data_IF_949465552696
#
_entry.id   IF_949465552696
#
_cell.length_a   1.000
_cell.length_b   1.000
_cell.length_c   1.000
_cell.angle_alpha   90.00
_cell.angle_beta   90.00
_cell.angle_gamma   90.00
#
_symmetry.space_group_name_H-M   'P 1'
#
loop_
_entity.id
_entity.type
_entity.pdbx_description
1 polymer ?
#
# COMPACT_ATOMS: atom_id res chain seq x y z
N UNK A 1 27.80 12.92 14.84
CA UNK A 1 26.36 12.35 14.92
C UNK A 1 25.82 11.40 14.07
N UNK A 2 25.00 10.21 14.75
CA UNK A 2 24.05 9.87 14.25
C UNK A 2 23.36 9.73 13.07
N UNK A 3 23.22 9.79 12.43
CA UNK A 3 21.64 9.89 10.98
C UNK A 3 21.40 8.04 10.64
N UNK A 4 20.19 8.22 10.17
CA UNK A 4 19.13 7.19 9.89
C UNK A 4 18.07 8.02 9.09
N UNK A 5 17.83 7.14 8.00
CA UNK A 5 16.66 7.98 6.70
C UNK A 5 15.31 6.80 7.28
N UNK A 6 14.29 6.88 7.39
CA UNK A 6 12.78 6.33 7.61
C UNK A 6 12.13 6.77 5.91
N UNK A 7 11.42 6.19 5.17
CA UNK A 7 11.30 5.94 4.01
C UNK A 7 9.41 5.88 4.23
N UNK A 8 8.44 6.42 4.10
CA UNK A 8 7.42 5.98 3.30
C UNK A 8 7.26 4.93 2.43
N UNK A 9 6.25 4.22 2.17
CA UNK A 9 6.29 3.39 1.20
C UNK A 9 5.28 3.68 -0.08
N UNK A 10 4.19 3.82 0.14
CA UNK A 10 2.91 3.95 -1.01
C UNK A 10 3.22 5.44 -0.78
N UNK A 11 3.23 6.25 -2.52
CA UNK A 11 3.72 7.15 -3.11
C UNK A 11 4.98 7.37 -3.10
N UNK A 12 6.14 6.59 -2.66
CA UNK A 12 7.32 7.12 -2.19
C UNK A 12 8.40 6.34 -2.46
N UNK A 13 8.09 4.93 -2.32
CA UNK A 13 9.00 3.93 -2.48
C UNK A 13 8.72 3.27 -4.42
N UNK A 14 7.20 3.22 -4.23
CA UNK A 14 6.71 3.31 -5.81
C UNK A 14 5.17 4.06 -5.84
N UNK A 15 5.02 4.14 -7.27
CA UNK A 15 4.21 4.98 -7.29
C UNK A 15 2.59 4.41 -7.95
N UNK A 16 2.14 3.97 -6.32
CA UNK A 16 1.35 2.76 -6.58
C UNK A 16 -0.09 3.42 -6.49
N UNK A 17 -0.65 4.93 -6.39
CA UNK A 17 -2.32 5.34 -6.19
C UNK A 17 -2.73 4.65 -7.18
N UNK A 18 -2.27 4.92 -8.78
CA UNK A 18 -3.40 4.41 -9.56
C UNK A 18 -4.07 2.73 -9.48
N UNK A 19 -2.91 2.01 -8.55
CA UNK A 19 -3.02 0.83 -8.46
C UNK A 19 -4.04 0.50 -7.47
N UNK A 20 -3.77 1.15 -6.42
CA UNK A 20 -4.82 1.20 -5.45
C UNK A 20 -6.18 1.70 -5.79
N UNK A 21 -6.45 2.38 -6.92
CA UNK A 21 -7.91 3.00 -6.90
C UNK A 21 -8.36 2.15 -7.87
N UNK A 22 -7.24 1.18 -8.57
CA UNK A 22 -7.94 -0.02 -9.79
C UNK A 22 -8.15 -1.22 -8.33
N UNK A 23 -7.36 -1.00 -7.68
CA UNK A 23 -7.85 -2.17 -6.54
C UNK A 23 -9.41 -2.01 -5.87
N UNK A 24 -9.57 -0.73 -5.76
CA UNK A 24 -11.17 -0.19 -5.22
C UNK A 24 -11.76 -0.94 -5.68
N UNK A 25 -12.34 0.13 -7.16
CA UNK A 25 -12.62 -0.36 -8.36
C UNK A 25 -13.08 -1.58 -8.74
N UNK A 26 -12.28 -3.23 -8.26
CA UNK A 26 -12.21 -4.48 -8.36
C UNK A 26 -13.27 -4.30 -7.44
N UNK A 27 -12.70 -4.55 -6.11
CA UNK A 27 -13.00 -4.63 -5.31
C UNK A 27 -14.67 -4.16 -4.78
N UNK A 28 -14.76 -3.32 -4.95
CA UNK A 28 -16.15 -2.46 -4.67
C UNK A 28 -16.99 -3.05 -5.90
N UNK A 29 -17.20 -3.64 -6.70
CA UNK A 29 -17.86 -4.22 -7.92
C UNK A 29 -18.07 -5.28 -7.40
N UNK A 30 -17.61 -6.17 -6.84
CA UNK A 30 -17.29 -7.44 -6.41
C UNK A 30 -18.66 -7.45 -5.09
N UNK A 31 -18.95 -6.21 -4.40
CA UNK A 31 -19.84 -6.02 -3.40
C UNK A 31 -21.17 -4.81 -4.59
N UNK A 32 -21.40 -4.53 -5.08
CA UNK A 32 -22.22 -3.62 -6.07
C UNK A 32 -22.01 -2.13 -5.17
N UNK A 33 -20.79 -1.66 -4.83
CA UNK A 33 -20.83 -0.85 -4.05
C UNK A 33 -20.23 0.73 -5.30
N UNK A 34 -21.14 1.32 -5.14
CA UNK A 34 -20.83 2.08 -6.75
C UNK A 34 -20.46 3.66 -6.02
N UNK A 35 -20.20 4.28 -4.96
CA UNK A 35 -20.22 5.70 -4.07
C UNK A 35 -19.21 5.47 -3.56
N UNK A 36 -18.20 4.53 -4.23
CA UNK A 36 -16.62 4.73 -3.16
C UNK A 36 -16.12 5.48 -3.32
N UNK A 37 -15.92 6.08 -4.67
CA UNK A 37 -14.90 7.48 -4.72
C UNK A 37 -15.30 8.50 -4.29
N UNK A 38 -16.36 8.97 -4.03
CA UNK A 38 -17.01 9.65 -3.54
C UNK A 38 -16.50 9.68 -1.69
N UNK A 39 -16.91 8.58 -1.05
CA UNK A 39 -16.94 8.03 0.18
C UNK A 39 -15.17 8.28 0.59
N UNK A 40 -14.25 7.65 -0.87
CA UNK A 40 -13.08 7.40 -0.40
C UNK A 40 -12.03 8.79 -0.30
N UNK A 41 -12.59 9.68 -0.93
CA UNK A 41 -12.30 10.80 -1.09
C UNK A 41 -11.94 11.67 0.29
N UNK A 42 -13.02 10.98 1.38
CA UNK A 42 -12.37 11.45 2.57
C UNK A 42 -12.06 10.76 3.58
N UNK A 43 -11.91 9.40 3.04
CA UNK A 43 -10.48 8.77 3.64
C UNK A 43 -9.08 8.53 3.58
N UNK A 44 -8.29 9.92 2.96
CA UNK A 44 -6.98 10.10 3.11
C UNK A 44 -6.45 10.25 4.40
N UNK A 45 -5.02 9.04 4.81
CA UNK A 45 -4.82 8.62 5.78
C UNK A 45 -5.42 8.01 6.42
N UNK A 46 -6.50 7.09 6.37
CA UNK A 46 -6.93 6.54 7.27
C UNK A 46 -6.34 4.79 6.89
N UNK A 47 -6.38 4.12 8.40
CA UNK A 47 -5.76 2.86 8.21
C UNK A 47 -6.99 1.85 7.00
N UNK A 48 -6.71 0.38 6.87
CA UNK A 48 -7.48 -0.30 6.64
C UNK A 48 -8.68 -0.56 6.70
N UNK A 49 -9.16 -0.78 8.37
CA UNK A 49 -10.15 -0.64 9.36
C UNK A 49 -11.27 0.74 8.49
N UNK A 50 -10.45 1.87 9.08
CA UNK A 50 -11.41 2.97 8.91
C UNK A 50 -12.20 2.93 7.68
N UNK A 51 -11.17 2.69 6.65
CA UNK A 51 -11.42 2.84 5.46
C UNK A 51 -12.70 2.30 4.67
N UNK A 52 -12.37 0.65 5.44
CA UNK A 52 -13.61 -0.67 5.20
C UNK A 52 -15.44 0.25 5.29
N UNK A 53 -14.79 0.54 7.14
CA UNK A 53 -16.29 0.91 7.71
C UNK A 53 -16.79 2.09 6.67
N UNK A 54 -16.18 3.29 6.13
CA UNK A 54 -16.34 4.21 5.26
C UNK A 54 -17.31 4.41 4.15
N UNK A 55 -16.33 3.03 3.69
CA UNK A 55 -16.43 2.58 1.86
C UNK A 55 -17.78 0.97 2.06
N UNK A 56 -17.58 0.38 3.05
CA UNK A 56 -18.72 -1.00 2.55
C UNK A 56 -19.97 -0.66 3.48
N UNK A 57 -21.24 -1.43 2.97
CA UNK A 57 -22.05 -1.72 3.61
C UNK A 57 -22.05 -2.51 4.70
N UNK A 58 -22.82 -2.03 5.66
CA UNK A 58 -22.83 -2.73 7.33
C UNK A 58 -23.18 -4.04 6.99
N UNK A 59 -24.40 -4.64 6.48
CA UNK A 59 -24.04 -5.92 5.90
C UNK A 59 -23.32 -6.69 5.56
N UNK A 60 -22.40 -6.44 4.88
CA UNK A 60 -21.34 -6.70 3.93
C UNK A 60 -19.89 -7.00 5.23
N UNK A 61 -20.17 -5.53 6.15
CA UNK A 61 -19.12 -5.49 7.14
C UNK A 61 -19.34 -6.78 8.10
N UNK A 62 -20.95 -7.19 8.70
CA UNK A 62 -21.42 -7.84 9.47
C UNK A 62 -20.82 -9.28 9.27
N UNK A 63 -21.46 -9.50 7.55
CA UNK A 63 -21.04 -11.10 7.36
C UNK A 63 -19.69 -11.13 7.23
N UNK A 64 -19.05 -10.46 6.41
CA UNK A 64 -17.54 -10.94 6.38
C UNK A 64 -16.46 -10.46 7.57
N UNK A 65 -16.59 -9.43 7.82
CA UNK A 65 -15.25 -8.79 8.79
C UNK A 65 -14.20 -7.50 8.17
N UNK A 66 -14.30 -6.87 8.78
CA UNK A 66 -13.50 -5.44 8.30
C UNK A 66 -12.01 -6.17 8.04
N UNK A 67 -11.36 -7.26 8.82
CA UNK A 67 -10.00 -7.65 8.87
C UNK A 67 -10.07 -8.52 6.95
N UNK A 68 -10.79 -9.37 6.69
CA UNK A 68 -11.18 -9.92 5.50
C UNK A 68 -11.18 -9.64 4.53
N UNK A 69 -12.19 -8.32 4.22
CA UNK A 69 -12.68 -6.90 3.42
C UNK A 69 -11.28 -6.63 2.96
N UNK A 70 -10.40 -6.12 3.82
CA UNK A 70 -9.11 -5.36 3.85
C UNK A 70 -8.37 -6.48 3.48
N UNK A 71 -7.83 -7.64 3.65
CA UNK A 71 -7.00 -8.32 3.29
C UNK A 71 -7.41 -8.77 1.49
N UNK A 72 -8.73 -8.99 1.57
CA UNK A 72 -9.05 -9.02 0.20
C UNK A 72 -8.79 -8.05 -1.14
N UNK A 73 -9.18 -7.20 -0.32
CA UNK A 73 -8.50 -5.90 -0.82
C UNK A 73 -7.06 -5.60 -1.73
N UNK A 74 -6.46 -5.32 -0.35
CA UNK A 74 -4.96 -6.08 -0.53
C UNK A 74 -4.61 -6.95 -1.32
N UNK A 75 -5.21 -8.34 -1.44
CA UNK A 75 -4.86 -9.17 -2.17
C UNK A 75 -5.01 -8.81 -4.04
N UNK A 76 -5.79 -8.39 -4.09
CA UNK A 76 -6.54 -7.54 -4.94
C UNK A 76 -5.33 -6.37 -5.80
N UNK A 77 -4.39 -5.36 -4.64
CA UNK A 77 -3.93 -4.61 -5.36
C UNK A 77 -2.55 -5.40 -5.80
N UNK A 78 -1.72 -6.61 -5.00
CA UNK A 78 -1.06 -6.90 -5.05
C UNK A 78 -0.99 -8.31 -6.61
N UNK A 79 -2.44 -8.51 -6.95
CA UNK A 79 -2.30 -9.57 -7.69
C UNK A 79 -2.35 -8.58 -9.17
N UNK A 80 -2.65 -7.72 -9.31
CA UNK A 80 -2.97 -6.35 -10.59
C UNK A 80 -1.40 -5.47 -11.00
N UNK A 81 -0.90 -5.52 -9.27
CA UNK A 81 0.31 -4.63 -9.88
C UNK A 81 1.71 -5.72 -9.83
N UNK A 82 1.82 -6.58 -9.41
CA UNK A 82 2.79 -7.63 -9.94
C UNK A 82 4.02 -7.80 -10.90
N UNK A 83 2.65 -7.56 -12.15
CA UNK A 83 3.40 -7.74 -13.46
C UNK A 83 4.25 -6.10 -13.96
N UNK A 84 3.81 -5.04 -13.55
CA UNK A 84 3.87 -3.75 -13.74
C UNK A 84 4.75 -3.17 -12.39
N UNK A 85 4.87 -3.88 -11.12
CA UNK A 85 5.74 -3.10 -10.15
C UNK A 85 6.90 -2.93 -10.10
N UNK A 86 7.34 -2.21 -9.89
CA UNK A 86 9.09 -1.27 -10.07
C UNK A 86 8.82 0.11 -8.94
N UNK A 87 10.43 -0.14 -8.39
CA UNK A 87 10.77 1.52 -7.61
C UNK A 87 10.52 2.71 -8.34
N UNK A 88 10.28 4.22 -7.90
CA UNK A 88 10.43 4.99 -8.29
C UNK A 88 11.64 5.56 -8.51
N UNK A 89 11.86 6.00 -9.75
CA UNK A 89 12.90 6.15 -10.69
C UNK A 89 14.31 6.75 -9.48
N UNK A 90 15.33 6.51 -9.49
CA UNK A 90 16.28 7.46 -8.71
C UNK A 90 16.46 6.46 -6.95
N UNK A 91 15.49 5.76 -7.01
CA UNK A 91 15.45 5.23 -5.49
C UNK A 91 16.84 4.50 -5.10
N UNK A 92 17.20 3.74 -6.22
CA UNK A 92 18.01 2.66 -6.02
C UNK A 92 19.62 3.19 -5.45
N UNK A 93 19.65 4.46 -6.65
CA UNK A 93 20.69 4.75 -6.80
C UNK A 93 20.87 5.56 -5.04
N UNK A 94 19.60 5.82 -4.20
CA UNK A 94 19.89 6.67 -3.25
C UNK A 94 19.71 6.08 -2.44
N UNK A 95 19.48 4.83 -2.37
CA UNK A 95 19.76 3.55 -1.41
C UNK A 95 20.94 3.10 -1.18
N UNK A 96 21.69 2.74 -2.33
CA UNK A 96 23.35 2.39 -2.70
C UNK A 96 23.97 4.00 -1.56
N UNK A 97 23.90 4.96 -2.22
CA UNK A 97 24.68 6.39 -1.13
C UNK A 97 24.23 6.47 0.30
N UNK A 98 23.34 6.08 0.52
CA UNK A 98 23.04 5.84 1.80
C UNK A 98 23.73 4.81 2.57
N UNK A 99 23.81 3.32 2.03
CA UNK A 99 24.42 2.17 2.71
C UNK A 99 25.97 2.72 2.62
N UNK A 100 26.24 3.17 1.59
CA UNK A 100 27.85 3.70 1.31
C UNK A 100 28.43 4.80 2.51
N UNK A 101 27.39 5.45 2.79
CA UNK A 101 27.70 6.55 3.92
C UNK A 101 27.22 5.75 5.28
N UNK A 102 26.79 5.11 5.93
CA UNK A 102 26.45 4.29 6.51
C UNK A 102 25.58 4.33 7.36
N UNK A 103 24.73 5.35 6.44
CA UNK A 103 22.70 5.75 7.17
C UNK A 103 21.89 4.46 6.65
N UNK A 104 21.74 3.90 8.11
CA UNK A 104 20.34 2.84 8.31
C UNK A 104 19.52 3.26 7.82
N UNK A 105 18.77 2.86 7.28
CA UNK A 105 17.19 2.99 6.69
C UNK A 105 16.33 2.20 7.11
N UNK A 106 15.12 2.46 7.25
CA UNK A 106 13.84 1.85 7.34
C UNK A 106 12.85 2.13 7.04
N UNK A 107 11.48 1.52 6.87
CA UNK A 107 10.36 1.70 5.86
C UNK A 107 9.48 1.73 7.34
N UNK A 108 8.37 3.37 7.60
CA UNK A 108 7.11 3.29 8.08
C UNK A 108 6.25 3.77 7.24
N UNK A 109 5.41 2.57 7.44
CA UNK A 109 4.29 2.33 6.41
C UNK A 109 2.80 2.06 7.46
N UNK A 110 2.15 2.87 6.82
CA UNK A 110 0.70 2.40 7.40
C UNK A 110 -0.25 1.17 6.62
N UNK A 111 0.70 1.13 5.80
CA UNK A 111 0.16 -0.38 5.09
C UNK A 111 0.45 -1.64 5.67
N UNK A 112 0.10 -2.64 5.35
CA UNK A 112 -0.43 -4.41 5.76
C UNK A 112 1.13 -4.68 5.55
N UNK A 113 1.30 -5.60 6.59
CA UNK A 113 2.18 -6.31 6.44
C UNK A 113 2.74 -6.97 5.08
N UNK A 114 2.02 -7.48 4.17
CA UNK A 114 2.04 -8.03 3.09
C UNK A 114 2.39 -7.42 2.32
N UNK A 115 1.68 -6.18 2.10
CA UNK A 115 1.86 -5.34 0.80
C UNK A 115 3.86 -4.63 0.93
N UNK A 116 3.80 -4.30 2.58
CA UNK A 116 5.21 -4.08 2.45
C UNK A 116 6.32 -5.05 2.02
N UNK A 117 6.03 -6.23 2.73
CA UNK A 117 6.73 -7.58 2.06
C UNK A 117 6.86 -7.29 0.39
N UNK A 118 5.53 -7.48 -0.25
CA UNK A 118 5.26 -7.33 -1.63
C UNK A 118 6.29 -6.48 -2.74
N UNK A 119 6.22 -5.21 -1.86
CA UNK A 119 7.27 -4.03 -2.39
C UNK A 119 8.15 -4.50 -1.90
N UNK A 120 8.74 -4.40 -1.39
CA UNK A 120 10.66 -4.97 -0.66
C UNK A 120 10.87 -5.67 -1.49
N UNK A 121 10.32 -6.99 -1.79
CA UNK A 121 10.47 -8.16 -2.50
C UNK A 121 10.73 -7.80 -4.05
N UNK A 122 9.57 -7.73 -4.75
CA UNK A 122 9.34 -7.58 -5.98
C UNK A 122 10.33 -6.35 -6.50
N UNK A 123 10.63 -5.26 -5.56
CA UNK A 123 11.25 -4.40 -6.64
C UNK A 123 12.85 -4.64 -6.25
N UNK A 124 13.03 -5.47 -5.33
CA UNK A 124 14.80 -6.12 -5.10
C UNK A 124 15.39 -4.88 -4.12
N UNK A 125 14.54 -4.75 -2.57
CA UNK A 125 15.15 -3.23 -2.16
C UNK A 125 15.21 -3.97 -0.34
N UNK A 126 14.62 -5.21 -0.04
CA UNK A 126 14.68 -5.06 0.99
C UNK A 126 16.04 -5.18 1.80
N UNK A 127 17.47 -5.31 1.38
CA UNK A 127 18.32 -5.49 1.40
C UNK A 127 19.20 -4.32 2.22
N UNK A 128 18.36 -3.27 1.53
CA UNK A 128 19.27 -2.05 1.84
C UNK A 128 17.90 -1.10 3.53
N UNK A 129 17.14 -2.10 3.88
CA UNK A 129 16.42 -1.78 4.97
C UNK A 129 16.40 -2.75 6.14
#
# INVERSE_FOLDING_TARGET
MKKAAIFDMDGTLVANSPVHIRAFEIFCARYGVTDWREKLANGFGMGNDDIMRLVMPEEVMREKGLAALADEKEAIYREIYAPDIRPVEGLKELLERLRAAGIPCAVGSSGCKANVDFVLDSCAIRPYF
#
